data_IF_950017753322
#
_entry.id   IF_950017753322
#
_cell.length_a   1.000
_cell.length_b   1.000
_cell.length_c   1.000
_cell.angle_alpha   90.00
_cell.angle_beta   90.00
_cell.angle_gamma   90.00
#
_symmetry.space_group_name_H-M   'P 1'
#
loop_
_entity.id
_entity.type
_entity.pdbx_description
1 polymer ?
#
# COMPACT_ATOMS: atom_id res chain seq x y z
N UNK A 1 27.36 1.79 -6.09
CA UNK A 1 26.57 0.82 -6.66
C UNK A 1 25.67 1.51 -7.34
N UNK A 2 25.52 1.87 -8.40
CA UNK A 2 24.08 2.80 -9.15
C UNK A 2 22.80 1.78 -8.92
N UNK A 3 21.93 2.08 -7.93
CA UNK A 3 20.39 2.08 -7.70
C UNK A 3 19.79 2.03 -8.73
N UNK A 4 19.15 0.92 -9.39
CA UNK A 4 18.56 0.63 -10.49
C UNK A 4 16.95 0.89 -9.98
N UNK A 5 16.01 1.89 -9.73
CA UNK A 5 15.25 2.14 -8.89
C UNK A 5 13.51 1.41 -10.06
N UNK A 6 14.02 1.71 -11.31
CA UNK A 6 13.59 0.60 -12.41
C UNK A 6 13.08 -0.58 -11.86
N UNK A 7 13.82 -1.51 -11.27
CA UNK A 7 13.77 -2.57 -10.46
C UNK A 7 13.59 -3.39 -9.56
N UNK A 8 13.07 -2.20 -8.64
CA UNK A 8 12.45 -1.72 -7.50
C UNK A 8 10.71 -2.07 -7.17
N UNK A 9 10.35 -2.81 -6.11
CA UNK A 9 9.08 -2.92 -6.41
C UNK A 9 8.84 -2.70 -4.72
N UNK A 10 8.49 -2.36 -3.81
CA UNK A 10 8.11 -1.67 -2.48
C UNK A 10 6.46 -2.22 -2.07
N UNK A 11 6.67 -3.13 -1.63
CA UNK A 11 5.29 -3.78 -0.76
C UNK A 11 4.67 -4.00 0.21
N UNK A 12 3.94 -3.38 0.77
CA UNK A 12 3.30 -3.47 2.18
C UNK A 12 1.67 -3.45 2.00
N UNK A 13 0.90 -3.87 3.50
CA UNK A 13 -0.21 -4.16 3.40
C UNK A 13 -0.87 -3.00 4.49
N UNK A 14 -2.28 -2.15 4.35
CA UNK A 14 -2.17 -1.49 4.89
C UNK A 14 -3.98 -1.53 5.85
N UNK A 15 -4.70 -1.38 6.80
CA UNK A 15 -5.77 -1.61 7.46
C UNK A 15 -6.68 0.04 6.54
N UNK A 16 -7.03 -0.56 6.02
CA UNK A 16 -8.73 0.17 5.60
C UNK A 16 -10.10 -0.05 6.18
N UNK A 17 -10.74 0.90 6.86
CA UNK A 17 -11.86 0.78 7.34
C UNK A 17 -12.83 1.76 6.85
N UNK A 18 -14.18 0.90 7.09
CA UNK A 18 -15.11 1.97 6.58
C UNK A 18 -15.60 3.08 7.30
N UNK A 19 -15.11 3.29 8.39
CA UNK A 19 -15.23 4.27 9.19
C UNK A 19 -14.40 5.06 9.54
N UNK A 20 -13.46 5.06 8.24
CA UNK A 20 -12.62 6.41 7.86
C UNK A 20 -13.42 7.72 7.92
N UNK A 21 -12.89 8.76 9.05
CA UNK A 21 -13.99 10.43 8.98
C UNK A 21 -12.71 10.96 9.14
N UNK A 22 -12.92 12.40 8.56
CA UNK A 22 -11.92 13.62 8.30
C UNK A 22 -11.67 13.62 9.62
N UNK A 23 -10.06 13.77 10.21
CA UNK A 23 -9.87 14.01 11.26
C UNK A 23 -9.59 15.48 11.40
N UNK A 24 -9.78 16.53 10.54
CA UNK A 24 -9.11 17.70 11.00
C UNK A 24 -10.64 18.94 10.20
N UNK A 25 -10.99 19.69 10.52
CA UNK A 25 -11.98 20.62 10.07
C UNK A 25 -11.94 21.79 10.00
N UNK A 26 -12.65 23.13 9.48
CA UNK A 26 -12.66 24.47 9.76
C UNK A 26 -13.95 25.05 9.72
N UNK A 27 -14.08 25.45 11.24
CA UNK A 27 -15.23 26.19 11.46
C UNK A 27 -14.91 27.81 11.97
N UNK A 28 -16.25 28.80 11.96
CA UNK A 28 -15.84 30.34 12.50
C UNK A 28 -14.71 30.13 13.82
N UNK A 29 -14.35 31.26 13.73
CA UNK A 29 -13.59 31.61 15.32
C UNK A 29 -14.32 31.00 16.43
N UNK A 30 -14.26 30.78 17.21
CA UNK A 30 -15.49 30.74 18.55
C UNK A 30 -16.58 29.87 18.72
N UNK A 31 -16.50 28.94 17.44
CA UNK A 31 -17.62 27.79 17.10
C UNK A 31 -16.89 26.57 17.14
N UNK A 32 -17.47 25.21 17.94
CA UNK A 32 -16.91 24.27 18.04
C UNK A 32 -17.30 23.45 16.65
N UNK A 33 -16.42 22.79 16.06
CA UNK A 33 -15.92 21.99 15.13
C UNK A 33 -17.29 20.84 15.63
N UNK A 34 -18.57 20.51 14.85
CA UNK A 34 -19.25 19.23 15.28
C UNK A 34 -19.31 18.68 13.88
N UNK A 35 -19.30 16.88 14.00
CA UNK A 35 -19.61 15.88 12.96
C UNK A 35 -19.84 14.48 13.49
N UNK A 36 -20.73 14.05 12.86
CA UNK A 36 -21.20 12.90 12.75
C UNK A 36 -20.22 11.90 12.19
N UNK A 37 -20.02 11.25 13.70
CA UNK A 37 -19.28 9.64 13.76
C UNK A 37 -20.15 8.66 13.78
N UNK A 38 -19.65 7.64 12.39
CA UNK A 38 -20.39 6.64 11.85
C UNK A 38 -20.12 5.86 13.34
N UNK A 39 -21.51 5.02 14.06
CA UNK A 39 -21.32 4.12 14.60
C UNK A 39 -21.84 2.92 14.24
N UNK A 40 -21.03 1.82 14.95
CA UNK A 40 -21.24 0.15 14.43
C UNK A 40 -19.78 -0.72 14.57
N UNK A 41 -20.45 -1.89 14.15
CA UNK A 41 -19.17 -2.84 14.25
C UNK A 41 -18.79 -2.84 12.60
N UNK A 42 -17.28 -2.13 12.54
CA UNK A 42 -16.76 -2.10 11.52
C UNK A 42 -15.56 -3.64 11.05
N UNK A 43 -16.21 -4.17 9.70
CA UNK A 43 -14.99 -5.19 9.55
C UNK A 43 -13.63 -4.33 8.99
N UNK A 44 -12.75 -4.83 9.17
CA UNK A 44 -11.56 -4.51 8.86
C UNK A 44 -11.77 -5.27 8.04
N UNK A 45 -10.59 -4.50 6.63
CA UNK A 45 -10.04 -4.81 5.17
C UNK A 45 -8.68 -4.34 5.95
N UNK A 46 -7.83 -5.40 4.87
CA UNK A 46 -6.15 -5.52 4.47
C UNK A 46 -6.35 -4.66 2.55
N UNK A 47 -5.66 -3.77 2.47
CA UNK A 47 -5.14 -3.15 1.42
C UNK A 47 -3.32 -3.29 1.17
N UNK A 48 -3.24 -4.09 0.39
CA UNK A 48 -2.14 -4.80 -0.09
C UNK A 48 -1.68 -3.54 -1.65
N UNK A 49 -0.44 -3.77 -1.79
CA UNK A 49 0.14 -2.98 -3.19
C UNK A 49 1.58 -3.15 -3.22
N UNK A 50 1.55 -2.67 -4.52
CA UNK A 50 3.30 -2.73 -4.57
C UNK A 50 3.40 -1.30 -5.14
N UNK A 51 4.53 -0.61 -4.86
CA UNK A 51 4.88 0.87 -5.32
C UNK A 51 6.08 0.42 -6.16
N UNK A 52 6.07 0.94 -7.30
CA UNK A 52 7.24 1.39 -8.89
C UNK A 52 7.37 2.71 -8.79
N UNK A 53 8.37 2.90 -9.36
CA UNK A 53 9.01 4.01 -9.31
C UNK A 53 7.77 5.04 -10.33
N UNK A 54 7.17 4.64 -10.92
CA UNK A 54 6.46 5.35 -12.12
C UNK A 54 4.79 4.97 -11.45
N UNK A 55 4.62 3.69 -10.80
CA UNK A 55 3.11 3.72 -10.52
C UNK A 55 2.98 2.91 -9.19
N UNK A 56 1.43 2.69 -9.26
CA UNK A 56 1.34 1.71 -7.79
C UNK A 56 0.67 0.50 -8.65
N UNK A 57 1.12 -0.60 -8.43
CA UNK A 57 0.73 -1.92 -9.39
C UNK A 57 0.21 -3.16 -8.31
N UNK A 58 -0.29 -4.21 -8.72
CA UNK A 58 -0.75 -4.94 -7.86
C UNK A 58 -1.85 -5.31 -6.79
N UNK A 59 -2.89 -4.02 -7.36
CA UNK A 59 -3.29 -3.34 -5.63
C UNK A 59 -4.49 -4.97 -5.35
N UNK A 60 -4.51 -5.15 -3.83
CA UNK A 60 -5.35 -6.35 -3.74
C UNK A 60 -6.25 -5.51 -2.58
N UNK A 61 -7.69 -6.23 -2.62
CA UNK A 61 -8.29 -5.95 -0.57
C UNK A 61 -9.05 -7.52 -0.68
N UNK A 62 -8.58 -7.24 1.17
CA UNK A 62 -9.05 -8.51 1.51
C UNK A 62 -9.97 -8.08 2.49
N UNK A 63 -10.91 -9.30 2.89
CA UNK A 63 -11.63 -9.19 3.80
C UNK A 63 -11.13 -9.80 5.30
N UNK A 64 -10.93 -8.88 6.23
CA UNK A 64 -9.70 -9.45 7.42
C UNK A 64 -8.77 -8.90 7.11
N UNK A 65 -7.55 -9.63 8.35
CA UNK A 65 -5.77 -9.35 8.56
C UNK A 65 -5.42 -9.92 7.26
N UNK A 66 -4.25 -9.53 6.74
CA UNK A 66 -2.97 -10.19 6.31
C UNK A 66 -2.45 -11.36 7.08
N UNK A 67 -2.48 -12.99 6.76
CA UNK A 67 -2.01 -14.14 7.22
C UNK A 67 -0.86 -14.59 5.97
N UNK A 68 -0.50 -15.42 6.27
CA UNK A 68 0.67 -16.18 5.53
C UNK A 68 0.26 -16.56 4.29
N UNK A 69 -1.44 -17.06 4.22
CA UNK A 69 -1.96 -18.03 3.72
C UNK A 69 -2.72 -17.07 2.20
N UNK A 70 -3.17 -15.53 2.59
CA UNK A 70 -3.62 -14.16 1.89
C UNK A 70 -2.51 -14.08 1.16
N UNK A 71 -0.87 -14.14 2.22
CA UNK A 71 0.35 -13.34 1.47
C UNK A 71 0.56 -14.28 0.70
N UNK A 72 0.81 -15.37 0.85
CA UNK A 72 0.98 -16.11 -0.43
C UNK A 72 -0.14 -16.39 -1.70
N UNK A 73 -1.47 -16.50 -1.70
CA UNK A 73 -2.14 -15.92 -2.79
C UNK A 73 -2.01 -14.96 -3.76
N UNK A 74 -1.64 -13.45 -2.65
CA UNK A 74 -1.34 -12.26 -3.33
C UNK A 74 0.39 -12.00 -4.25
N UNK A 75 0.65 -12.96 -3.50
CA UNK A 75 2.28 -13.26 -4.09
C UNK A 75 1.86 -13.84 -5.87
N UNK A 76 1.36 -14.97 -5.40
CA UNK A 76 1.53 -15.93 -6.46
C UNK A 76 0.08 -15.79 -7.75
N UNK A 77 -0.76 -14.79 -7.66
CA UNK A 77 -1.78 -14.87 -8.46
C UNK A 77 -2.06 -13.26 -8.67
N UNK A 78 -1.08 -12.06 -7.78
CA UNK A 78 -1.63 -10.80 -7.98
C UNK A 78 -0.02 -10.25 -8.69
N UNK A 79 0.56 -9.87 -7.35
CA UNK A 79 1.68 -9.67 -7.88
C UNK A 79 2.75 -10.54 -8.83
N UNK A 80 3.10 -11.84 -8.86
CA UNK A 80 4.41 -12.17 -9.25
C UNK A 80 3.78 -11.99 -11.16
N UNK A 81 2.20 -12.16 -11.52
CA UNK A 81 1.85 -11.63 -12.59
C UNK A 81 2.57 -10.19 -13.42
N UNK A 82 2.67 -9.64 -12.39
CA UNK A 82 2.94 -7.44 -12.88
C UNK A 82 4.62 -7.83 -12.80
N UNK A 83 5.20 -8.55 -12.50
CA UNK A 83 6.64 -8.03 -12.42
C UNK A 83 6.77 -8.65 -13.62
N UNK A 84 8.65 -8.21 -14.34
CA UNK A 84 9.91 -8.39 -14.89
C UNK A 84 10.44 -9.14 -14.28
N UNK A 85 11.36 -10.09 -15.29
CA UNK A 85 12.70 -10.93 -14.23
C UNK A 85 13.68 -10.02 -14.20
N UNK A 86 14.02 -10.12 -13.01
CA UNK A 86 15.22 -9.26 -11.92
C UNK A 86 14.45 -8.14 -11.35
N UNK A 87 13.39 -8.07 -11.32
CA UNK A 87 13.06 -6.85 -10.11
C UNK A 87 13.07 -7.63 -8.44
N UNK A 88 13.40 -6.63 -7.90
CA UNK A 88 13.44 -6.67 -6.59
C UNK A 88 12.28 -6.70 -6.01
N UNK A 89 11.60 -7.34 -5.38
CA UNK A 89 10.36 -7.15 -4.22
C UNK A 89 10.79 -6.55 -2.79
N UNK A 90 10.72 -5.47 -2.23
CA UNK A 90 11.36 -5.05 -1.05
C UNK A 90 9.91 -4.87 0.07
N UNK A 91 10.09 -5.98 0.74
CA UNK A 91 9.07 -5.61 2.00
C UNK A 91 9.35 -5.53 3.42
N UNK A 92 8.28 -5.13 4.26
CA UNK A 92 9.18 -5.01 6.19
C UNK A 92 9.17 -6.60 5.98
N UNK A 93 10.13 -6.21 7.46
CA UNK A 93 10.45 -7.87 8.02
C UNK A 93 9.31 -8.30 9.01
N UNK A 94 7.98 -8.52 8.49
CA UNK A 94 7.39 -9.17 9.60
C UNK A 94 7.53 -10.76 9.17
N UNK A 95 7.15 -11.22 9.89
CA UNK A 95 7.05 -12.99 10.32
C UNK A 95 6.11 -13.23 8.88
N UNK A 96 5.09 -13.04 8.72
CA UNK A 96 4.31 -13.43 7.53
C UNK A 96 4.59 -12.97 6.29
N UNK A 97 5.39 -12.01 5.92
CA UNK A 97 6.49 -12.14 4.57
C UNK A 97 7.65 -12.93 4.28
N UNK A 98 7.95 -13.94 5.46
CA UNK A 98 8.81 -15.04 5.25
C UNK A 98 7.99 -16.39 5.04
N UNK A 99 7.45 -16.13 3.70
CA UNK A 99 6.59 -17.29 2.73
C UNK A 99 7.48 -17.94 2.26
N UNK A 100 8.01 -19.23 2.38
CA UNK A 100 8.79 -19.90 1.20
C UNK A 100 7.81 -20.38 -0.19
N UNK A 101 6.71 -19.97 0.18
CA UNK A 101 6.37 -20.88 -1.34
C UNK A 101 5.82 -19.48 -2.18
N UNK A 102 5.49 -18.06 -0.75
CA UNK A 102 5.60 -16.72 -1.96
C UNK A 102 7.11 -16.91 -2.58
N UNK A 103 8.05 -17.07 -1.81
CA UNK A 103 9.69 -17.05 -2.45
C UNK A 103 9.58 -17.10 -3.28
N UNK A 104 9.35 -18.94 -3.89
CA UNK A 104 9.48 -19.69 -4.34
C UNK A 104 8.38 -19.40 -6.19
N UNK A 105 7.83 -18.85 -5.95
CA UNK A 105 6.94 -17.99 -6.47
C UNK A 105 7.40 -16.91 -7.68
N UNK A 106 8.23 -15.40 -6.95
CA UNK A 106 8.70 -14.55 -7.24
C UNK A 106 9.88 -15.15 -8.01
N UNK A 107 10.42 -16.41 -7.23
CA UNK A 107 12.12 -17.24 -7.78
C UNK A 107 11.73 -17.84 -9.89
N UNK A 108 10.33 -17.81 -9.86
CA UNK A 108 9.94 -18.75 -10.91
C UNK A 108 9.81 -17.65 -12.19
N UNK A 109 9.31 -16.40 -11.54
CA UNK A 109 9.48 -15.41 -12.38
C UNK A 109 10.74 -14.33 -12.47
N UNK A 110 11.66 -14.89 -12.11
CA UNK A 110 13.08 -14.62 -11.81
C UNK A 110 13.24 -13.04 -11.06
N UNK A 111 12.22 -13.35 -10.25
CA UNK A 111 12.52 -12.03 -9.32
C UNK A 111 12.52 -12.62 -7.91
N UNK A 112 12.86 -11.67 -6.93
CA UNK A 112 13.14 -12.07 -5.42
C UNK A 112 12.67 -11.13 -4.47
N UNK A 113 12.84 -11.49 -3.08
CA UNK A 113 12.39 -10.74 -2.05
C UNK A 113 13.63 -9.97 -1.44
N UNK A 114 13.79 -8.55 -0.85
CA UNK A 114 14.73 -8.08 -0.39
C UNK A 114 14.22 -7.61 0.96
N UNK A 115 14.40 -7.74 2.44
CA UNK A 115 13.45 -7.30 3.43
C UNK A 115 14.59 -6.60 4.30
N UNK A 116 13.24 -5.07 4.62
CA UNK A 116 13.63 -4.17 5.20
C UNK A 116 14.28 -4.23 6.49
N UNK A 117 15.46 -3.25 6.95
CA UNK A 117 15.97 -3.96 8.43
C UNK A 117 14.68 -3.61 9.53
N UNK A 118 14.57 -4.15 10.47
CA UNK A 118 13.31 -4.10 11.74
C UNK A 118 13.28 -2.78 11.92
N UNK A 119 11.96 -2.10 12.05
CA UNK A 119 11.22 -0.82 12.58
C UNK A 119 12.09 0.49 11.69
N UNK A 120 12.29 0.36 10.29
CA UNK A 120 12.69 1.76 9.34
C UNK A 120 11.43 1.63 8.56
N UNK A 121 10.28 2.20 8.85
CA UNK A 121 9.18 2.84 8.03
C UNK A 121 10.02 4.23 6.54
N UNK A 122 10.55 4.79 7.48
CA UNK A 122 11.39 5.87 6.39
C UNK A 122 12.37 4.95 5.19
N UNK A 123 12.34 3.77 5.39
CA UNK A 123 12.72 2.76 4.14
C UNK A 123 11.88 2.56 3.15
N UNK A 124 10.72 2.71 3.22
CA UNK A 124 9.86 2.00 3.16
C UNK A 124 8.87 3.02 1.84
N UNK A 125 8.92 3.75 0.58
CA UNK A 125 8.37 4.43 0.09
C UNK A 125 6.48 4.50 0.05
N UNK A 126 6.35 3.01 0.21
CA UNK A 126 4.70 3.09 0.05
C UNK A 126 3.79 3.52 1.00
N UNK A 127 5.06 3.94 2.09
CA UNK A 127 3.82 4.13 3.32
C UNK A 127 3.59 5.45 3.12
N UNK A 128 4.53 6.56 2.35
CA UNK A 128 3.88 7.65 1.95
C UNK A 128 2.40 7.58 0.85
N UNK A 129 3.00 6.38 0.01
CA UNK A 129 1.49 6.62 -0.82
C UNK A 129 0.33 5.69 -0.16
N UNK A 130 0.85 5.18 0.93
CA UNK A 130 -0.95 4.50 1.88
C UNK A 130 -1.05 6.08 2.78
N UNK A 131 -0.05 6.93 3.12
CA UNK A 131 -0.69 8.16 3.98
C UNK A 131 -1.53 8.74 2.87
N UNK A 132 -1.25 8.92 1.58
CA UNK A 132 -2.02 9.43 0.69
C UNK A 132 -3.58 9.11 0.07
N UNK A 133 -3.40 7.73 -0.08
CA UNK A 133 -4.47 6.80 -0.14
C UNK A 133 -5.71 7.18 1.13
N UNK A 134 -5.16 7.12 2.11
CA UNK A 134 -5.82 7.16 3.31
C UNK A 134 -6.39 8.23 3.64
N UNK A 135 -5.68 9.56 3.29
CA UNK A 135 -6.27 10.75 3.08
C UNK A 135 -7.21 11.55 2.16
N UNK A 136 -7.16 10.28 1.05
CA UNK A 136 -8.23 10.73 -0.27
C UNK A 136 -9.40 9.28 0.28
N UNK A 137 -9.37 8.48 0.91
CA UNK A 137 -10.35 7.70 1.63
C UNK A 137 -11.65 8.08 2.98
N UNK A 138 -10.49 9.06 3.71
CA UNK A 138 -11.23 9.63 4.34
C UNK A 138 -12.15 11.05 3.89
N UNK A 139 -11.47 11.64 2.81
CA UNK A 139 -12.31 12.67 2.18
C UNK A 139 -13.95 12.31 1.16
N UNK A 140 -13.68 10.76 0.55
CA UNK A 140 -14.27 9.80 -0.18
C UNK A 140 -15.90 9.87 1.22
N UNK A 141 -15.41 8.89 2.10
CA UNK A 141 -16.21 8.60 3.10
C UNK A 141 -16.71 7.62 2.89
N UNK A 142 -16.02 6.27 2.53
CA UNK A 142 -17.15 4.96 2.22
C UNK A 142 -17.76 4.52 3.09
N UNK A 143 -18.82 3.61 3.22
CA UNK A 143 -19.45 3.46 4.42
C UNK A 143 -19.49 1.63 4.18
N UNK A 144 -19.93 1.07 3.05
CA UNK A 144 -19.85 -0.48 2.32
C UNK A 144 -18.33 -0.71 1.81
N UNK A 145 -18.00 -1.84 1.62
CA UNK A 145 -17.30 -2.69 1.31
C UNK A 145 -17.23 -2.13 -0.05
N UNK A 146 -18.29 -2.50 -1.00
CA UNK A 146 -18.54 -1.91 -2.40
C UNK A 146 -17.66 -0.31 -2.61
N UNK A 147 -18.43 0.37 -1.91
CA UNK A 147 -17.90 1.92 -2.07
C UNK A 147 -16.56 1.64 -1.54
N UNK A 148 -15.78 0.97 -0.27
CA UNK A 148 -14.51 1.21 -0.06
C UNK A 148 -13.29 0.83 -1.70
N UNK A 149 -14.42 -0.61 -2.51
CA UNK A 149 -13.28 -1.16 -3.52
C UNK A 149 -13.40 -0.02 -4.73
N UNK A 150 -14.40 0.48 -5.02
CA UNK A 150 -14.79 1.43 -6.00
C UNK A 150 -14.05 2.77 -5.62
N UNK A 151 -13.44 2.98 -4.33
CA UNK A 151 -12.97 4.60 -3.81
C UNK A 151 -11.18 4.03 -4.13
N UNK A 152 -11.10 2.80 -3.51
CA UNK A 152 -9.40 2.52 -3.60
C UNK A 152 -9.05 2.10 -5.09
N UNK A 153 -10.07 1.56 -5.80
CA UNK A 153 -9.74 1.83 -7.37
C UNK A 153 -9.26 3.03 -7.96
N UNK A 154 -10.50 3.83 -7.90
CA UNK A 154 -10.19 5.50 -8.44
C UNK A 154 -9.18 6.07 -7.78
N UNK A 155 -8.80 5.98 -6.16
CA UNK A 155 -7.61 5.98 -6.02
C UNK A 155 -6.22 5.57 -6.56
N UNK A 156 -5.83 4.07 -6.74
CA UNK A 156 -4.78 3.59 -7.21
C UNK A 156 -4.77 4.49 -8.92
N UNK A 157 -5.87 4.64 -9.82
CA UNK A 157 -5.38 5.51 -10.59
C UNK A 157 -5.27 6.91 -10.87
N UNK A 158 -5.37 7.51 -9.44
CA UNK A 158 -4.65 9.33 -9.10
C UNK A 158 -2.95 9.46 -8.83
N UNK A 159 -2.68 8.00 -8.86
CA UNK A 159 -1.18 8.16 -8.86
C UNK A 159 -0.27 8.40 -9.81
N UNK A 160 0.73 9.43 -10.06
CA UNK A 160 0.90 9.97 -11.38
C UNK A 160 2.60 9.43 -10.94
N UNK A 161 3.24 9.44 -12.18
CA UNK A 161 4.68 8.65 -12.48
C UNK A 161 5.52 9.74 -11.34
N UNK A 162 5.35 11.23 -11.52
CA UNK A 162 6.33 11.74 -11.00
C UNK A 162 6.19 11.78 -9.59
N UNK A 163 4.64 11.60 -8.99
CA UNK A 163 4.39 11.13 -7.19
C UNK A 163 5.05 9.99 -7.29
N UNK A 164 5.11 9.13 -7.47
CA UNK A 164 5.62 7.73 -7.36
C UNK A 164 7.05 8.45 -7.19
N UNK A 165 7.95 8.81 -8.30
CA UNK A 165 9.20 9.14 -8.53
C UNK A 165 9.78 9.67 -7.16
N UNK A 166 8.93 10.76 -6.76
CA UNK A 166 9.15 11.85 -5.40
C UNK A 166 8.94 10.97 -3.99
N UNK A 167 8.43 9.96 -4.09
CA UNK A 167 8.28 9.01 -2.87
C UNK A 167 9.63 8.04 -3.14
N UNK A 168 10.17 7.93 -3.76
CA UNK A 168 11.59 6.84 -4.32
C UNK A 168 12.77 7.92 -3.77
N UNK A 169 12.67 9.17 -4.25
CA UNK A 169 13.63 10.21 -3.79
C UNK A 169 13.76 10.52 -2.51
N UNK A 170 12.49 10.98 -1.78
CA UNK A 170 12.27 10.69 -0.20
C UNK A 170 12.84 9.55 0.48
N UNK A 171 12.97 8.48 0.34
CA UNK A 171 13.06 7.18 0.76
C UNK A 171 14.58 7.00 0.43
N UNK A 172 15.01 8.04 -0.57
CA UNK A 172 16.72 8.00 -0.64
C UNK A 172 16.72 6.94 -1.83
N UNK A 173 16.31 6.26 -2.71
CA UNK A 173 16.66 5.24 -3.53
C UNK A 173 16.54 5.89 -5.03
N UNK A 174 16.38 7.09 -5.24
CA UNK A 174 16.36 7.91 -6.20
C UNK A 174 17.03 9.54 -6.27
N UNK A 175 17.55 10.01 -7.14
CA UNK A 175 17.96 11.43 -6.70
C UNK A 175 17.18 12.52 -7.95
N UNK A 176 16.55 13.62 -6.85
CA UNK A 176 15.86 14.31 -8.02
C UNK A 176 16.37 15.20 -8.61
#
# INVERSE_FOLDING_TARGET
MQAHPDRLVFIDETSVKTNLIRQYGRSLCGKRLEMDAPFGAWGTQTFIAGLMHDNLIAPWVIKGAMDGEAFEAYVQNVLAPELQPGTVVICDNLATHYNKVAATALRDVGCWFLYLPPYSPDLNPIEMAFSKLKAHLRRIGARTFDQMFDALTEICERFTSDECWNFFCEAGYASS
#
